data_IF_558341514800
#
_entry.id   IF_558341514800
#
_cell.length_a   1.000
_cell.length_b   1.000
_cell.length_c   1.000
_cell.angle_alpha   90.00
_cell.angle_beta   90.00
_cell.angle_gamma   90.00
#
_symmetry.space_group_name_H-M   'P 1'
#
loop_
_entity.id
_entity.type
_entity.pdbx_description
1 polymer ?
#
# COMPACT_ATOMS: atom_id res chain seq x y z
N UNK A 1 17.25 14.97 15.12
CA UNK A 1 17.98 13.58 15.16
C UNK A 1 18.33 12.66 14.33
N UNK A 2 17.22 12.76 13.53
CA UNK A 2 17.22 11.78 11.76
C UNK A 2 18.89 12.13 11.13
N UNK A 3 19.55 12.95 11.58
CA UNK A 3 21.06 12.94 10.12
C UNK A 3 22.06 12.44 10.58
N UNK A 4 22.21 11.80 12.19
CA UNK A 4 23.28 11.09 11.91
C UNK A 4 23.38 9.51 11.65
N UNK A 5 22.53 8.84 11.72
CA UNK A 5 22.56 7.58 10.50
C UNK A 5 21.89 7.58 9.42
N UNK A 6 21.73 8.71 8.77
CA UNK A 6 21.87 8.71 7.57
C UNK A 6 23.14 9.25 6.67
N UNK A 7 24.04 9.95 7.69
CA UNK A 7 25.68 10.14 7.24
C UNK A 7 26.56 9.27 7.32
N UNK A 8 26.46 8.00 7.96
CA UNK A 8 27.10 6.70 7.85
C UNK A 8 26.68 5.98 6.56
N UNK A 9 25.38 5.79 6.47
CA UNK A 9 25.00 4.86 5.36
C UNK A 9 25.09 5.39 3.92
N UNK A 10 25.95 6.70 4.11
CA UNK A 10 25.83 7.55 2.87
C UNK A 10 26.76 7.28 2.15
N UNK A 11 27.98 7.14 2.53
CA UNK A 11 28.78 6.51 1.82
C UNK A 11 29.11 4.97 1.20
N UNK A 12 28.50 4.34 2.03
CA UNK A 12 28.26 3.03 1.63
C UNK A 12 27.17 2.27 0.27
N UNK A 13 26.11 3.63 0.37
CA UNK A 13 24.64 3.68 -0.15
C UNK A 13 25.40 4.47 -1.46
N UNK A 14 26.11 5.45 -1.51
CA UNK A 14 26.71 6.30 -2.38
C UNK A 14 27.52 5.32 -3.64
N UNK A 15 28.54 4.48 -3.10
CA UNK A 15 29.46 3.45 -3.64
C UNK A 15 29.00 2.14 -3.75
N UNK A 16 27.75 1.98 -3.18
CA UNK A 16 27.30 0.50 -3.63
C UNK A 16 27.19 -0.23 -3.08
N UNK A 17 27.90 0.05 -1.41
CA UNK A 17 28.56 -0.73 -1.01
C UNK A 17 27.72 -1.73 0.47
N UNK A 18 26.93 -2.59 -0.51
CA UNK A 18 25.93 -3.25 0.81
C UNK A 18 26.28 -4.35 1.33
N UNK A 19 27.28 -4.85 1.56
CA UNK A 19 27.58 -5.86 2.16
C UNK A 19 28.99 -4.84 3.33
N UNK A 20 29.11 -4.15 3.01
CA UNK A 20 30.32 -3.35 3.94
C UNK A 20 29.12 -2.44 4.69
N UNK A 21 27.96 -1.80 4.08
CA UNK A 21 26.82 -1.45 5.23
C UNK A 21 26.17 -2.17 6.06
N UNK A 22 25.37 -3.63 5.39
CA UNK A 22 25.03 -4.82 6.30
C UNK A 22 26.62 -4.93 7.35
N UNK A 23 27.38 -4.88 7.14
CA UNK A 23 28.81 -5.63 8.28
C UNK A 23 28.98 -4.24 9.25
N UNK A 24 28.51 -2.78 8.85
CA UNK A 24 28.75 -2.08 9.66
C UNK A 24 27.38 -1.66 10.70
N UNK A 25 26.26 -2.47 10.23
CA UNK A 25 24.90 -2.50 11.54
C UNK A 25 25.25 -3.50 12.24
N UNK A 26 25.83 -4.86 11.61
CA UNK A 26 25.78 -6.20 12.40
C UNK A 26 26.97 -5.85 13.52
N UNK A 27 28.05 -4.98 13.70
CA UNK A 27 29.53 -4.64 14.29
C UNK A 27 28.42 -3.68 15.16
N UNK A 28 27.28 -2.68 15.31
CA UNK A 28 26.49 -1.94 15.62
C UNK A 28 26.00 -2.61 16.74
N UNK A 29 25.83 -3.72 16.27
CA UNK A 29 24.51 -4.68 17.54
C UNK A 29 23.45 -5.23 17.08
N UNK A 30 23.39 -5.28 15.91
CA UNK A 30 22.16 -5.90 14.96
C UNK A 30 22.43 -6.80 13.48
N UNK A 31 22.50 -8.05 14.26
CA UNK A 31 22.80 -9.54 13.00
C UNK A 31 21.70 -9.40 12.44
N UNK A 32 20.83 -9.24 12.81
CA UNK A 32 19.41 -9.50 12.19
C UNK A 32 19.43 -8.82 11.02
N UNK A 33 19.82 -7.43 10.94
CA UNK A 33 20.09 -7.25 9.11
C UNK A 33 20.65 -7.78 8.42
N UNK A 34 21.60 -9.20 8.34
CA UNK A 34 21.65 -10.40 7.36
C UNK A 34 20.65 -10.51 6.57
N UNK A 35 19.05 -10.66 6.99
CA UNK A 35 17.63 -11.25 7.24
C UNK A 35 17.26 -10.44 6.23
N UNK A 36 18.15 -9.17 5.65
CA UNK A 36 17.10 -8.20 4.51
C UNK A 36 17.51 -8.40 3.13
N UNK A 37 16.77 -8.41 2.42
CA UNK A 37 16.72 -8.23 0.95
C UNK A 37 17.78 -7.47 0.41
N UNK A 38 18.73 -7.56 -0.24
CA UNK A 38 19.75 -6.96 -1.12
C UNK A 38 19.10 -5.51 -1.61
N UNK A 39 20.14 -4.62 -0.96
CA UNK A 39 19.57 -2.78 -1.47
C UNK A 39 18.47 -2.42 -0.87
N UNK A 40 17.77 -3.07 0.63
CA UNK A 40 16.92 -2.23 1.24
C UNK A 40 17.44 -1.32 2.02
N UNK A 41 18.36 -0.57 1.13
CA UNK A 41 18.70 0.86 2.49
C UNK A 41 17.77 1.75 3.21
N UNK A 42 16.59 1.01 2.97
CA UNK A 42 15.76 1.63 3.61
C UNK A 42 15.34 1.08 5.35
N UNK A 43 14.98 0.04 5.42
CA UNK A 43 15.31 -0.95 6.43
C UNK A 43 16.03 -0.96 7.22
N UNK A 44 17.15 -0.85 6.51
CA UNK A 44 18.76 -1.31 6.83
C UNK A 44 18.73 -0.04 7.79
N UNK A 45 19.03 1.43 6.94
CA UNK A 45 18.74 2.55 7.78
C UNK A 45 17.99 2.77 8.82
N UNK A 46 16.67 1.89 8.98
CA UNK A 46 15.79 2.55 10.22
C UNK A 46 15.83 1.27 11.31
N UNK A 47 16.86 0.30 10.96
CA UNK A 47 17.18 -0.52 12.17
C UNK A 47 18.58 -0.05 12.88
N UNK A 48 19.14 0.64 12.37
CA UNK A 48 21.11 1.47 12.53
C UNK A 48 20.06 2.56 13.03
N UNK A 49 19.29 3.11 12.92
CA UNK A 49 18.78 4.60 13.88
C UNK A 49 18.16 3.90 14.90
N UNK A 50 17.16 2.91 14.85
CA UNK A 50 16.29 2.11 16.42
C UNK A 50 17.35 1.68 17.44
N UNK A 51 18.33 1.14 16.88
CA UNK A 51 19.82 0.70 17.42
C UNK A 51 20.61 1.99 17.53
N UNK A 52 20.56 3.31 17.43
CA UNK A 52 21.14 4.26 17.97
C UNK A 52 20.64 4.63 19.25
N UNK A 53 19.42 4.85 18.73
CA UNK A 53 18.26 5.30 19.65
C UNK A 53 17.98 4.86 20.93
N UNK A 54 17.89 3.39 20.61
CA UNK A 54 17.20 2.82 22.01
C UNK A 54 18.55 1.82 22.51
N UNK A 55 19.48 1.95 22.22
CA UNK A 55 20.42 0.80 22.30
C UNK A 55 20.39 -0.78 22.25
N UNK A 56 19.06 -1.04 21.75
CA UNK A 56 18.74 -2.12 21.11
C UNK A 56 18.08 -2.69 19.52
N UNK A 57 18.90 -3.47 19.46
CA UNK A 57 18.20 -4.02 17.80
C UNK A 57 16.12 -3.81 17.98
N UNK A 58 15.95 -3.61 16.63
CA UNK A 58 14.36 -3.71 16.78
C UNK A 58 13.61 -5.21 16.73
N UNK A 59 14.67 -6.31 16.38
CA UNK A 59 13.95 -7.30 17.33
C UNK A 59 14.14 -7.73 18.28
N UNK A 60 14.75 -6.68 19.55
CA UNK A 60 14.06 -6.71 20.94
C UNK A 60 13.20 -6.35 21.16
N UNK A 61 12.20 -5.44 20.67
CA UNK A 61 10.90 -4.83 20.93
C UNK A 61 9.44 -5.41 20.95
N UNK A 62 8.96 -6.28 21.63
CA UNK A 62 7.79 -7.12 21.74
C UNK A 62 6.82 -6.87 20.90
N UNK A 63 6.38 -7.10 19.87
CA UNK A 63 4.91 -6.86 19.35
C UNK A 63 4.03 -7.72 19.41
N UNK A 64 2.81 -7.43 20.48
CA UNK A 64 1.66 -8.32 20.61
C UNK A 64 1.21 -8.73 19.56
N UNK A 65 0.79 -8.48 18.61
CA UNK A 65 0.30 -9.21 17.33
C UNK A 65 0.75 -10.26 17.04
N UNK A 66 2.42 -10.97 17.21
CA UNK A 66 2.80 -11.86 17.06
C UNK A 66 2.47 -12.70 17.79
N UNK A 67 2.33 -12.68 19.00
CA UNK A 67 2.09 -13.41 20.36
C UNK A 67 0.89 -14.05 19.61
N UNK A 68 -0.30 -12.72 19.31
CA UNK A 68 -1.33 -13.15 19.07
C UNK A 68 -1.82 -14.32 17.98
N UNK A 69 -0.63 -13.84 16.62
CA UNK A 69 -1.09 -15.03 15.48
C UNK A 69 -0.38 -16.01 15.81
N UNK A 70 0.80 -16.37 16.92
CA UNK A 70 1.12 -17.24 16.96
C UNK A 70 0.51 -18.21 18.20
N UNK A 71 -0.72 -17.47 18.93
CA UNK A 71 -1.78 -18.23 19.85
C UNK A 71 -2.51 -19.37 18.34
N UNK A 72 -2.74 -18.52 17.63
CA UNK A 72 -4.38 -19.07 16.42
C UNK A 72 -3.67 -19.97 16.01
N UNK A 73 -2.48 -19.89 15.46
CA UNK A 73 -1.62 -20.84 14.46
C UNK A 73 -1.32 -22.38 14.97
N UNK A 74 -1.29 -22.08 17.01
CA UNK A 74 -0.82 -23.11 17.83
C UNK A 74 -2.05 -23.80 17.95
N UNK A 75 -3.23 -22.87 18.01
CA UNK A 75 -4.94 -23.34 18.07
C UNK A 75 -5.18 -24.17 16.84
N UNK A 76 -4.36 -24.26 15.70
CA UNK A 76 -5.30 -25.04 14.60
C UNK A 76 -4.35 -26.13 14.45
N UNK A 77 -3.13 -26.66 15.16
CA UNK A 77 -2.17 -27.46 14.88
C UNK A 77 -2.08 -28.59 16.00
N UNK A 78 -2.57 -29.32 16.47
CA UNK A 78 -2.99 -30.77 17.21
C UNK A 78 -1.38 -30.66 18.17
N UNK A 79 -1.88 -30.66 19.42
CA UNK A 79 -1.12 -30.61 21.29
C UNK A 79 0.20 -32.00 21.43
N UNK A 80 1.26 -30.95 20.64
CA UNK A 80 2.93 -31.87 20.92
C UNK A 80 3.71 -31.02 21.21
N UNK A 81 3.89 -29.39 21.16
CA UNK A 81 5.04 -29.01 21.38
C UNK A 81 5.05 -28.03 22.66
N UNK A 82 5.74 -28.62 23.40
CA UNK A 82 6.16 -28.10 25.00
C UNK A 82 6.26 -26.59 24.97
N UNK A 83 4.86 -26.14 25.76
CA UNK A 83 5.11 -24.58 25.93
C UNK A 83 6.01 -23.76 26.94
N UNK A 84 6.86 -23.34 25.77
CA UNK A 84 7.75 -22.38 26.61
C UNK A 84 7.04 -21.13 26.87
N UNK A 85 6.55 -21.20 28.46
CA UNK A 85 5.97 -20.11 29.33
C UNK A 85 6.76 -18.58 28.71
N UNK A 86 7.21 -17.88 27.59
CA UNK A 86 6.97 -16.32 27.04
C UNK A 86 5.56 -16.18 27.71
N UNK A 87 6.05 -14.99 28.79
CA UNK A 87 5.53 -14.03 29.11
C UNK A 87 4.49 -13.22 28.66
N UNK A 88 3.29 -14.18 27.28
CA UNK A 88 2.75 -13.58 26.76
C UNK A 88 1.91 -12.24 27.00
N UNK A 89 1.97 -10.90 26.33
CA UNK A 89 1.17 -9.90 27.29
C UNK A 89 -0.22 -9.97 26.01
N UNK A 90 -1.16 -10.53 27.32
CA UNK A 90 -2.35 -10.46 26.41
C UNK A 90 -2.85 -9.28 25.75
N UNK A 91 -3.24 -8.81 24.56
CA UNK A 91 -3.89 -8.11 24.00
C UNK A 91 -5.21 -7.33 25.29
N UNK A 92 -5.52 -6.65 25.49
CA UNK A 92 -7.12 -6.28 26.61
C UNK A 92 -8.01 -6.18 25.70
N UNK A 93 -8.31 -6.64 24.37
CA UNK A 93 -9.36 -6.86 23.65
C UNK A 93 -9.24 -7.71 22.69
N UNK A 94 -10.66 -8.52 22.32
CA UNK A 94 -10.43 -9.60 21.36
C UNK A 94 -10.79 -9.20 20.19
N UNK A 95 -10.29 -9.39 19.09
CA UNK A 95 -10.66 -9.51 17.72
C UNK A 95 -11.12 -10.33 16.93
N UNK A 96 -11.50 -10.26 16.43
CA UNK A 96 -13.00 -10.53 14.62
C UNK A 96 -12.36 -10.01 13.72
N UNK A 97 -11.26 -10.71 13.00
CA UNK A 97 -10.48 -10.45 11.37
C UNK A 97 -11.67 -10.98 10.87
N UNK A 98 -11.88 -9.77 9.44
CA UNK A 98 -12.26 -10.05 8.53
C UNK A 98 -11.62 -9.37 6.94
N UNK A 99 -11.32 -9.80 5.87
CA UNK A 99 -10.94 -9.36 4.69
C UNK A 99 -11.82 -9.47 4.01
N UNK A 100 -12.27 -8.43 3.76
CA UNK A 100 -13.22 -7.98 2.15
C UNK A 100 -12.57 -8.39 1.05
N UNK A 101 -12.56 -9.11 0.39
CA UNK A 101 -12.29 -9.00 -1.32
C UNK A 101 -13.03 -9.62 -2.42
N UNK A 102 -13.30 -9.58 -3.55
CA UNK A 102 -13.54 -10.10 -4.92
C UNK A 102 -12.63 -10.89 -5.64
N UNK A 103 -13.05 -11.42 -6.24
CA UNK A 103 -11.93 -11.94 -7.44
C UNK A 103 -10.69 -10.68 -8.48
N UNK A 104 -9.97 -11.25 -8.62
CA UNK A 104 -8.77 -10.18 -8.58
C UNK A 104 -8.72 -9.46 -9.86
N UNK A 105 -9.65 -10.30 -10.77
CA UNK A 105 -9.63 -9.51 -12.27
C UNK A 105 -10.88 -8.60 -11.82
N UNK A 106 -11.52 -8.93 -11.30
CA UNK A 106 -13.09 -7.73 -10.97
C UNK A 106 -12.40 -6.45 -10.66
N UNK A 107 -11.66 -7.07 -9.27
CA UNK A 107 -10.91 -5.98 -8.45
C UNK A 107 -9.81 -5.21 -9.01
N UNK A 108 -9.24 -5.73 -10.18
CA UNK A 108 -8.63 -4.76 -11.32
C UNK A 108 -9.42 -3.91 -11.58
N UNK A 109 -10.62 -4.12 -12.71
CA UNK A 109 -11.58 -3.61 -13.10
C UNK A 109 -12.17 -2.11 -12.34
N UNK A 110 -12.28 -2.68 -10.96
CA UNK A 110 -12.89 -1.85 -10.10
C UNK A 110 -11.76 -0.72 -10.03
N UNK A 111 -10.83 -0.97 -9.97
CA UNK A 111 -9.53 0.10 -9.25
C UNK A 111 -9.50 0.98 -10.67
N UNK A 112 -9.56 0.38 -11.78
CA UNK A 112 -9.03 1.24 -12.82
C UNK A 112 -10.39 1.93 -13.05
N UNK A 113 -11.05 1.68 -12.76
CA UNK A 113 -12.64 2.58 -13.57
C UNK A 113 -12.46 3.97 -11.80
N UNK A 114 -12.27 3.36 -10.82
CA UNK A 114 -11.93 4.50 -9.49
C UNK A 114 -10.89 5.33 -9.99
N UNK A 115 -9.71 4.74 -10.40
CA UNK A 115 -8.90 5.78 -10.90
C UNK A 115 -9.24 6.53 -11.69
N UNK A 116 -10.27 6.10 -12.78
CA UNK A 116 -10.75 7.41 -13.43
C UNK A 116 -12.00 8.52 -12.99
N UNK A 117 -12.59 7.50 -12.04
CA UNK A 117 -13.85 7.99 -11.18
C UNK A 117 -13.41 9.51 -10.81
N UNK A 118 -12.28 8.85 -10.17
CA UNK A 118 -11.26 10.64 -9.20
C UNK A 118 -11.05 11.33 -10.28
N UNK A 119 -10.64 11.40 -11.46
CA UNK A 119 -10.22 12.75 -12.40
C UNK A 119 -11.59 13.00 -12.60
N UNK A 120 -12.44 12.78 -12.90
CA UNK A 120 -13.92 13.65 -12.71
C UNK A 120 -13.94 15.05 -11.76
N UNK A 121 -15.09 15.50 -12.08
CA UNK A 121 -15.78 17.01 -11.39
C UNK A 121 -14.33 17.22 -9.99
N UNK A 122 -13.92 17.95 -10.21
CA UNK A 122 -12.97 18.56 -9.25
C UNK A 122 -12.14 17.17 -8.31
N UNK A 123 -12.00 16.60 -8.93
CA UNK A 123 -11.24 14.84 -8.40
C UNK A 123 -9.74 15.65 -8.02
N UNK A 124 -9.42 14.86 -7.66
CA UNK A 124 -7.73 14.43 -7.16
C UNK A 124 -6.92 15.66 -7.65
N UNK A 125 -6.83 15.90 -8.98
CA UNK A 125 -6.16 17.00 -9.78
C UNK A 125 -6.58 18.19 -9.19
N UNK A 126 -7.24 18.75 -8.74
CA UNK A 126 -7.59 19.90 -8.05
C UNK A 126 -7.31 19.88 -6.74
N UNK A 127 -7.50 18.68 -5.69
CA UNK A 127 -6.75 18.47 -5.02
C UNK A 127 -5.46 18.83 -4.78
N UNK A 128 -5.16 17.82 -5.63
CA UNK A 128 -3.58 17.87 -5.45
C UNK A 128 -2.47 19.03 -6.21
N UNK A 129 -3.38 19.99 -6.42
CA UNK A 129 -3.07 21.35 -7.51
C UNK A 129 -2.85 22.35 -5.85
N UNK A 130 -3.98 22.15 -5.19
CA UNK A 130 -4.19 22.99 -4.21
C UNK A 130 -3.18 22.67 -3.18
N UNK A 131 -2.65 21.53 -2.45
CA UNK A 131 -1.71 20.54 -2.03
C UNK A 131 -0.38 21.34 -2.27
N UNK A 132 -0.05 21.42 -3.90
CA UNK A 132 1.24 21.86 -4.33
C UNK A 132 1.18 23.44 -4.21
N UNK A 133 0.20 24.55 -4.02
CA UNK A 133 0.08 25.98 -3.86
C UNK A 133 0.23 25.84 -2.48
N UNK A 134 0.11 25.01 -1.55
CA UNK A 134 0.61 25.10 0.18
C UNK A 134 2.06 24.68 0.34
N UNK A 135 2.58 24.26 -1.00
CA UNK A 135 4.09 23.87 -0.98
C UNK A 135 4.30 22.37 -0.36
N UNK A 136 3.08 21.44 -0.31
CA UNK A 136 3.56 20.09 -0.23
C UNK A 136 4.05 19.34 -1.87
N UNK A 137 5.30 19.18 -1.63
CA UNK A 137 6.10 18.84 -2.48
C UNK A 137 5.84 16.99 -2.71
N UNK A 138 5.50 16.46 -4.20
CA UNK A 138 5.85 15.30 -3.90
C UNK A 138 6.77 14.01 -3.42
N UNK A 139 6.63 13.40 -2.82
CA UNK A 139 7.79 12.38 -2.06
C UNK A 139 8.25 13.10 -0.70
N UNK A 140 7.81 14.39 -0.34
CA UNK A 140 8.06 14.96 0.79
C UNK A 140 7.91 14.78 2.07
N UNK A 141 7.02 13.92 2.26
CA UNK A 141 6.26 13.25 3.43
C UNK A 141 5.56 11.78 2.93
N UNK A 142 5.22 11.20 3.71
CA UNK A 142 4.15 9.91 4.02
C UNK A 142 3.07 10.40 3.07
N UNK A 143 2.52 11.59 3.36
CA UNK A 143 0.96 11.80 2.48
C UNK A 143 1.50 12.03 1.12
N UNK A 144 2.17 13.02 0.95
CA UNK A 144 2.68 13.37 -0.30
C UNK A 144 3.29 12.20 -1.44
N UNK A 145 3.18 10.74 -0.53
CA UNK A 145 3.63 9.80 -0.99
C UNK A 145 2.05 8.83 -1.53
N UNK A 146 1.09 8.76 -1.03
CA UNK A 146 -0.22 8.43 -1.03
C UNK A 146 -0.07 7.99 -2.69
N UNK A 147 -1.06 6.82 -3.42
CA UNK A 147 -1.20 6.44 -4.52
C UNK A 147 -2.16 7.86 -4.66
N UNK A 148 -2.11 8.04 -5.91
CA UNK A 148 -3.17 9.07 -6.68
C UNK A 148 -2.33 10.86 -6.65
N UNK A 149 -2.55 10.60 -5.69
CA UNK A 149 -1.60 12.26 -4.95
C UNK A 149 -0.70 12.21 -5.54
N UNK A 150 0.60 11.04 -5.30
CA UNK A 150 2.07 11.29 -5.88
C UNK A 150 1.90 11.54 -7.68
N UNK A 151 1.28 10.98 -7.85
CA UNK A 151 1.13 10.87 -9.56
C UNK A 151 0.48 12.10 -10.08
N UNK A 152 -0.43 12.66 -9.12
CA UNK A 152 -1.27 13.77 -9.84
C UNK A 152 -0.32 15.12 -9.47
N UNK A 153 0.63 14.90 -8.48
CA UNK A 153 1.24 16.26 -8.27
C UNK A 153 2.50 16.05 -9.17
N UNK A 154 3.33 14.94 -9.44
CA UNK A 154 3.99 14.73 -10.32
C UNK A 154 3.45 15.09 -11.82
N UNK A 155 2.87 15.03 -12.48
CA UNK A 155 2.19 15.14 -13.56
C UNK A 155 1.67 16.78 -13.61
N UNK A 156 1.13 17.43 -12.81
CA UNK A 156 1.21 18.61 -12.29
C UNK A 156 2.24 19.48 -12.94
N UNK A 157 3.40 19.07 -12.02
CA UNK A 157 4.42 19.81 -11.78
C UNK A 157 5.27 19.93 -13.73
N UNK A 158 5.46 18.68 -14.03
CA UNK A 158 5.44 18.76 -15.14
C UNK A 158 4.99 19.75 -16.21
N UNK A 159 3.75 19.58 -15.77
CA UNK A 159 2.67 20.87 -16.91
C UNK A 159 2.81 21.82 -16.32
N UNK A 160 3.56 22.79 -15.16
CA UNK A 160 3.85 24.11 -14.97
C UNK A 160 5.20 24.22 -15.31
N UNK A 161 5.96 23.37 -15.67
CA UNK A 161 7.62 23.61 -15.75
C UNK A 161 7.47 24.07 -17.37
N UNK A 162 6.07 23.92 -18.12
CA UNK A 162 5.66 23.27 -19.88
C UNK A 162 4.76 24.83 -19.79
N UNK A 163 5.05 25.31 -18.73
CA UNK A 163 3.60 26.77 -18.82
C UNK A 163 2.29 26.29 -18.63
N UNK A 164 2.00 25.20 -18.48
CA UNK A 164 0.62 24.89 -18.51
C UNK A 164 0.20 23.85 -19.30
N UNK A 165 1.33 23.69 -20.13
CA UNK A 165 1.22 22.71 -21.71
C UNK A 165 1.34 21.39 -21.15
N UNK A 166 0.33 20.15 -21.60
CA UNK A 166 -0.23 18.96 -21.50
C UNK A 166 -0.60 18.75 -22.75
N UNK A 167 -0.10 17.28 -23.10
CA UNK A 167 -0.72 16.51 -23.95
C UNK A 167 -1.59 15.40 -23.68
N UNK A 168 -2.34 14.72 -24.73
CA UNK A 168 -3.24 13.57 -24.11
C UNK A 168 -2.56 12.83 -23.90
N UNK A 169 -1.51 12.84 -24.40
CA UNK A 169 -0.06 11.44 -24.21
C UNK A 169 0.18 11.81 -22.58
N UNK A 170 0.58 12.68 -22.61
CA UNK A 170 1.33 12.61 -20.91
C UNK A 170 -0.11 12.73 -19.76
N UNK A 171 -1.11 13.34 -20.22
CA UNK A 171 -2.32 12.58 -19.22
C UNK A 171 -2.38 11.03 -19.11
N UNK A 172 -2.42 10.19 -20.46
CA UNK A 172 -2.78 8.71 -20.43
C UNK A 172 -1.76 8.34 -19.59
N UNK A 173 -0.20 8.59 -19.53
CA UNK A 173 0.71 8.23 -18.98
C UNK A 173 0.76 8.07 -17.69
N UNK A 174 0.24 9.48 -16.85
CA UNK A 174 0.22 9.70 -16.08
C UNK A 174 -1.47 8.84 -14.78
N UNK A 175 -2.77 8.57 -15.98
CA UNK A 175 -3.40 8.06 -15.59
C UNK A 175 -2.96 6.04 -15.59
N UNK A 176 -2.17 5.82 -17.02
CA UNK A 176 -1.89 4.31 -16.23
C UNK A 176 -0.95 3.93 -15.43
N UNK A 177 -0.11 5.18 -15.06
CA UNK A 177 0.87 5.16 -13.73
C UNK A 177 0.23 4.64 -12.66
N UNK A 178 -0.71 5.82 -12.22
CA UNK A 178 -1.66 5.59 -11.37
C UNK A 178 -2.48 3.99 -10.99
N UNK A 179 -3.20 3.65 -12.17
CA UNK A 179 -3.62 2.83 -12.11
C UNK A 179 -2.98 1.66 -11.80
N UNK A 180 -1.52 1.44 -12.44
CA UNK A 180 -0.89 0.44 -12.38
C UNK A 180 -0.43 0.91 -11.05
N UNK A 181 -0.44 1.74 -10.29
CA UNK A 181 0.40 2.03 -8.69
C UNK A 181 -0.61 0.89 -7.71
N UNK A 182 -2.22 1.38 -8.40
CA UNK A 182 -3.01 1.23 -7.58
C UNK A 182 -3.49 -0.10 -7.18
N UNK A 183 -3.13 -1.02 -8.29
CA UNK A 183 -3.26 -2.40 -8.58
C UNK A 183 -1.98 -3.01 -8.40
N UNK A 184 -0.85 -2.65 -8.62
CA UNK A 184 0.27 -3.13 -7.43
C UNK A 184 0.51 -3.02 -5.97
N UNK A 185 -0.35 -2.08 -4.88
CA UNK A 185 -0.71 -1.94 -4.21
C UNK A 185 -1.78 -2.61 -3.36
N UNK A 186 -2.82 -2.41 -4.23
CA UNK A 186 -4.12 -3.89 -3.78
C UNK A 186 -3.20 -5.34 -4.12
N UNK A 187 -2.23 -5.69 -4.75
CA UNK A 187 -1.23 -6.65 -5.31
C UNK A 187 -0.81 -7.47 -3.69
N UNK A 188 -0.13 -6.21 -3.74
CA UNK A 188 0.78 -6.65 -2.00
C UNK A 188 -0.38 -6.77 -0.43
N UNK A 189 -1.41 -6.09 -0.66
CA UNK A 189 -2.54 -6.35 0.37
C UNK A 189 -2.71 -7.65 0.30
N UNK A 190 -3.08 -8.25 -0.83
CA UNK A 190 -3.32 -9.89 -1.12
C UNK A 190 -2.93 -10.37 -0.61
N UNK A 191 -1.36 -10.34 -0.91
CA UNK A 191 -0.39 -10.86 -0.60
C UNK A 191 -0.23 -10.92 0.76
N UNK A 192 0.12 -9.71 1.74
CA UNK A 192 0.12 -9.45 3.08
C UNK A 192 -1.27 -10.55 3.97
N UNK A 193 -2.33 -10.25 3.19
CA UNK A 193 -3.50 -10.79 3.83
C UNK A 193 -3.81 -12.74 3.75
N UNK A 194 -3.00 -12.67 2.59
CA UNK A 194 -2.74 -14.87 2.28
C UNK A 194 -1.83 -14.82 3.06
N UNK A 195 -1.07 -14.38 4.32
CA UNK A 195 -0.29 -15.11 4.90
C UNK A 195 -0.26 -14.25 6.68
N UNK A 196 -1.70 -14.06 6.67
CA UNK A 196 -2.06 -13.72 8.32
C UNK A 196 -3.31 -14.50 8.32
N UNK A 197 -3.32 -15.89 9.04
CA UNK A 197 -4.48 -17.03 9.33
C UNK A 197 -5.47 -16.58 9.99
N UNK A 198 -5.63 -15.13 10.96
CA UNK A 198 -6.29 -14.76 11.64
C UNK A 198 -7.65 -14.06 10.85
N UNK A 199 -7.29 -13.98 9.68
CA UNK A 199 -8.49 -13.36 8.83
C UNK A 199 -8.98 -14.32 7.95
N UNK A 200 -10.18 -13.91 8.02
CA UNK A 200 -11.50 -14.66 7.24
C UNK A 200 -11.71 -14.43 6.30
N UNK A 201 -11.60 -14.34 5.27
CA UNK A 201 -11.58 -14.17 3.96
C UNK A 201 -13.69 -14.24 3.27
N UNK A 202 -13.65 -13.08 2.97
CA UNK A 202 -15.20 -13.17 2.79
C UNK A 202 -15.24 -12.40 1.05
N UNK A 203 -16.45 -12.91 0.54
CA UNK A 203 -16.70 -12.75 -0.88
C UNK A 203 -17.43 -11.07 -1.15
N UNK A 204 -16.49 -10.23 -1.45
CA UNK A 204 -17.48 -8.79 -1.41
C UNK A 204 -18.56 -8.41 -2.71
N UNK A 205 -17.77 -9.54 -3.63
CA UNK A 205 -19.22 -9.67 -4.60
C UNK A 205 -20.94 -9.57 -4.41
N UNK A 206 -20.74 -10.91 -2.91
CA UNK A 206 -21.93 -11.04 -2.47
C UNK A 206 -23.04 -9.53 -2.12
N UNK A 207 -24.27 -9.22 -1.95
CA UNK A 207 -24.82 -8.82 -2.01
C UNK A 207 -24.29 -8.27 -0.26
N UNK A 208 -24.60 -7.02 -0.03
CA UNK A 208 -23.46 -6.16 1.00
C UNK A 208 -24.63 -6.28 2.27
N UNK A 209 -25.87 -6.19 2.03
CA UNK A 209 -26.84 -7.19 3.36
C UNK A 209 -26.73 -8.78 4.36
N UNK A 210 -25.99 -9.30 2.93
CA UNK A 210 -25.29 -10.75 3.41
C UNK A 210 -24.26 -10.57 3.90
N UNK A 211 -23.53 -9.90 3.52
CA UNK A 211 -21.80 -9.45 3.91
C UNK A 211 -22.09 -8.34 6.06
N UNK A 212 -22.84 -7.64 5.78
CA UNK A 212 -23.31 -7.29 7.33
C UNK A 212 -23.76 -7.98 7.92
N UNK A 213 -24.90 -8.82 7.45
CA UNK A 213 -25.45 -9.62 8.47
C UNK A 213 -24.80 -10.27 9.31
N UNK A 214 -23.71 -11.66 7.81
CA UNK A 214 -22.96 -12.14 9.02
C UNK A 214 -21.93 -11.36 10.02
N UNK A 215 -20.72 -10.50 9.53
CA UNK A 215 -20.57 -9.92 10.00
C UNK A 215 -21.15 -9.55 11.52
N UNK A 216 -22.21 -8.97 11.45
CA UNK A 216 -22.82 -8.59 12.50
C UNK A 216 -23.26 -9.77 13.54
N UNK A 217 -23.97 -10.76 13.13
CA UNK A 217 -24.10 -11.88 13.19
C UNK A 217 -23.10 -12.85 14.12
N UNK A 218 -21.65 -13.01 13.44
CA UNK A 218 -20.46 -13.71 13.64
C UNK A 218 -19.88 -12.29 15.07
N UNK A 219 -20.36 -11.30 15.39
CA UNK A 219 -19.94 -10.53 16.50
C UNK A 219 -20.47 -11.14 17.69
N UNK A 220 -21.70 -11.68 17.49
CA UNK A 220 -22.82 -10.92 19.16
C UNK A 220 -22.96 -13.07 19.12
N UNK A 221 -22.28 -13.51 18.44
CA UNK A 221 -22.02 -15.27 18.68
C UNK A 221 -21.12 -15.34 19.60
N UNK A 222 -21.44 -15.84 20.95
CA UNK A 222 -20.13 -15.98 22.04
C UNK A 222 -20.10 -17.41 21.67
N UNK A 223 -19.61 -18.41 20.94
CA UNK A 223 -19.76 -19.82 20.82
C UNK A 223 -17.60 -19.55 20.80
N UNK A 224 -17.51 -18.50 19.71
CA UNK A 224 -15.77 -18.48 19.73
C UNK A 224 -15.78 -19.12 18.37
N UNK A 225 -16.71 -20.35 17.74
CA UNK A 225 -16.43 -20.92 16.55
C UNK A 225 -17.15 -20.17 15.18
N UNK A 226 -15.79 -18.93 14.62
CA UNK A 226 -16.30 -18.42 13.51
C UNK A 226 -16.14 -18.94 12.40
N UNK A 227 -17.22 -19.61 11.63
CA UNK A 227 -17.08 -20.26 10.53
C UNK A 227 -18.05 -19.53 9.21
N UNK A 228 -17.25 -19.13 8.13
CA UNK A 228 -17.86 -18.37 7.27
C UNK A 228 -18.74 -19.34 6.26
N UNK A 229 -19.87 -18.94 6.04
CA UNK A 229 -20.87 -19.63 5.20
C UNK A 229 -20.35 -19.62 3.72
N UNK A 230 -20.75 -20.91 3.08
CA UNK A 230 -20.13 -21.57 2.20
C UNK A 230 -20.84 -20.08 1.06
N UNK A 231 -21.66 -19.87 1.32
CA UNK A 231 -22.15 -18.57 0.16
C UNK A 231 -21.31 -16.79 0.65
N UNK A 232 -20.36 -17.20 1.40
CA UNK A 232 -19.41 -15.80 1.78
C UNK A 232 -18.19 -16.14 1.40
N UNK A 233 -18.04 -17.38 1.45
CA UNK A 233 -16.28 -18.06 1.59
C UNK A 233 -15.62 -17.50 0.04
N UNK A 234 -14.63 -16.76 0.15
CA UNK A 234 -13.61 -16.90 -0.56
C UNK A 234 -12.71 -17.47 -0.38
N UNK A 235 -12.01 -17.99 -1.56
CA UNK A 235 -10.79 -19.08 -1.44
C UNK A 235 -9.34 -18.18 -1.32
N UNK A 236 -8.33 -17.67 -0.30
CA UNK A 236 -7.22 -17.32 -0.31
C UNK A 236 -6.44 -17.36 -1.79
N UNK A 237 -6.43 -18.35 -2.04
CA UNK A 237 -5.09 -19.03 -2.91
C UNK A 237 -5.95 -19.09 -4.39
N UNK A 238 -4.61 -18.48 -5.23
CA UNK A 238 -5.11 -18.41 -6.67
C UNK A 238 -4.60 -19.62 -7.05
N UNK A 239 -5.83 -20.24 -7.04
CA UNK A 239 -5.47 -22.02 -7.51
C UNK A 239 -5.41 -22.11 -9.24
N UNK A 240 -6.15 -21.41 -10.01
CA UNK A 240 -6.34 -21.60 -11.34
C UNK A 240 -5.40 -20.99 -12.13
N UNK A 241 -4.82 -22.25 -12.79
CA UNK A 241 -3.99 -21.63 -14.19
C UNK A 241 -4.52 -21.05 -15.15
N UNK A 242 -5.98 -20.93 -15.21
CA UNK A 242 -6.82 -20.04 -16.01
C UNK A 242 -6.66 -18.71 -15.62
N UNK A 243 -6.95 -18.12 -14.04
CA UNK A 243 -6.83 -17.09 -13.85
C UNK A 243 -5.90 -16.31 -14.34
N UNK A 244 -4.63 -16.99 -13.67
CA UNK A 244 -3.06 -16.59 -13.71
C UNK A 244 -2.85 -16.08 -15.22
N UNK A 245 -3.30 -16.94 -16.99
CA UNK A 245 -3.13 -16.33 -17.65
C UNK A 245 -3.48 -15.00 -17.78
N UNK A 246 -5.24 -15.04 -17.25
CA UNK A 246 -5.81 -13.71 -17.67
C UNK A 246 -5.33 -12.67 -16.96
N UNK A 247 -4.75 -12.80 -15.84
CA UNK A 247 -4.68 -11.88 -14.73
C UNK A 247 -2.91 -11.42 -15.76
N UNK A 248 -2.05 -11.77 -16.30
CA UNK A 248 -0.90 -11.61 -17.41
C UNK A 248 -1.44 -11.19 -18.71
N UNK A 249 -2.91 -11.08 -19.17
CA UNK A 249 -3.02 -10.72 -20.14
C UNK A 249 -3.80 -9.65 -20.00
N UNK A 250 -4.26 -9.46 -18.78
CA UNK A 250 -5.01 -8.22 -18.70
C UNK A 250 -4.67 -6.86 -19.01
N UNK A 251 -5.36 -6.13 -19.85
CA UNK A 251 -5.29 -4.54 -20.20
C UNK A 251 -6.06 -3.79 -19.47
N UNK A 252 -6.15 -2.29 -19.53
CA UNK A 252 -7.09 -1.82 -18.73
C UNK A 252 -7.81 -1.56 -19.85
N UNK A 253 -9.12 -1.41 -19.73
CA UNK A 253 -10.11 -0.79 -20.36
C UNK A 253 -10.97 0.50 -19.69
N UNK A 254 -10.58 1.45 -20.30
CA UNK A 254 -11.05 2.51 -19.56
C UNK A 254 -12.54 2.97 -19.43
N UNK A 255 -13.55 3.81 -19.68
CA UNK A 255 -14.82 3.79 -19.35
C UNK A 255 -14.65 5.03 -19.05
N UNK A 256 -14.39 6.26 -18.67
CA UNK A 256 -14.23 7.47 -18.86
C UNK A 256 -13.67 8.36 -20.44
N UNK A 257 -12.50 7.72 -20.10
CA UNK A 257 -11.01 8.14 -21.24
C UNK A 257 -11.02 6.86 -22.21
N UNK A 258 -11.90 6.86 -22.89
CA UNK A 258 -11.88 6.16 -24.08
C UNK A 258 -11.52 6.23 -25.41
N UNK A 259 -11.56 7.55 -25.98
CA UNK A 259 -11.25 7.97 -26.69
C UNK A 259 -9.65 9.15 -26.72
N UNK A 260 -8.71 9.56 -27.31
CA UNK A 260 -7.98 10.22 -27.60
C UNK A 260 -8.42 11.36 -26.74
N UNK A 261 -9.72 12.10 -27.18
CA UNK A 261 -10.25 13.31 -26.91
C UNK A 261 -11.20 13.60 -25.59
N UNK A 262 -11.32 12.25 -24.54
CA UNK A 262 -11.96 12.32 -23.58
C UNK A 262 -11.52 12.48 -22.66
N UNK A 263 -10.02 13.38 -22.77
CA UNK A 263 -9.52 14.03 -21.93
C UNK A 263 -9.24 15.32 -22.17
N UNK A 264 -9.57 16.20 -23.38
CA UNK A 264 -9.41 17.21 -23.27
C UNK A 264 -10.33 18.40 -22.25
N UNK A 265 -11.23 18.34 -21.73
CA UNK A 265 -11.59 19.12 -20.59
C UNK A 265 -10.34 18.96 -19.60
N UNK A 266 -9.73 17.69 -19.21
CA UNK A 266 -8.50 18.25 -18.39
C UNK A 266 -7.54 19.04 -18.54
N UNK A 267 -7.19 18.33 -20.06
CA UNK A 267 -6.16 19.58 -20.69
C UNK A 267 -6.51 20.55 -20.46
N UNK A 268 -7.24 20.98 -20.55
CA UNK A 268 -7.62 22.68 -20.62
C UNK A 268 -7.46 23.37 -19.51
N UNK A 269 -8.13 22.57 -18.33
CA UNK A 269 -7.81 23.00 -16.92
C UNK A 269 -6.79 23.10 -16.38
N UNK A 270 -5.87 22.04 -16.90
CA UNK A 270 -4.07 22.10 -16.79
C UNK A 270 -3.56 23.50 -17.10
N UNK A 271 -4.26 23.38 -18.77
CA UNK A 271 -3.65 24.89 -19.20
C UNK A 271 -3.74 25.91 -18.80
N UNK A 272 -5.30 26.34 -17.76
CA UNK A 272 -5.27 27.50 -17.08
C UNK A 272 -5.10 27.13 -15.98
N UNK A 273 -5.08 26.28 -15.07
CA UNK A 273 -4.22 26.01 -13.84
C UNK A 273 -2.77 26.06 -13.61
N UNK A 274 -2.34 25.90 -14.40
CA UNK A 274 -1.05 25.31 -14.37
C UNK A 274 0.25 26.23 -15.14
N UNK A 275 -0.64 27.37 -15.85
CA UNK A 275 -0.17 28.17 -17.25
C UNK A 275 0.54 29.62 -15.80
N UNK A 276 1.57 29.92 -16.02
CA UNK A 276 1.47 31.21 -15.52
C UNK A 276 0.54 32.13 -15.30
N UNK A 277 0.17 32.52 -13.84
CA UNK A 277 -0.67 33.58 -13.29
C UNK A 277 -0.19 34.64 -14.39
N UNK A 278 -1.07 35.41 -15.60
CA UNK A 278 -0.78 36.94 -16.20
C UNK A 278 -0.49 37.93 -14.20
N UNK A 279 0.67 38.54 -14.42
CA UNK A 279 1.42 39.20 -12.99
C UNK A 279 0.25 40.63 -13.63
N UNK A 280 -1.34 40.24 -12.73
CA UNK A 280 -2.05 41.55 -13.02
C UNK A 280 -1.18 42.32 -11.66
N UNK A 281 -0.22 42.47 -11.59
CA UNK A 281 0.42 44.07 -11.02
C UNK A 281 -0.37 45.10 -11.19
N UNK A 282 -0.88 45.11 -9.44
CA UNK A 282 -1.69 46.47 -8.87
C UNK A 282 -0.64 47.58 -8.78
#
# INVERSE_FOLDING_TARGET
ITLKGNSELAVFQRDGDWDGALDLVVKAGDPGVRSLAANDWYRLRRRLEILKLSGASPSTFQVPYNSFKEKFESSEFDSTAESRERNIKDLDYDFICFFLSTQRLDLYRSIDFRCEDMLLDDGILSEANWLLDLGLMPNSNSASRAIGYRQAMEYLLISREQRGCSSSKDFYYFLTNFQKASRNFAKRQLTWFRNEPVYQWIDASKPMEQVVNFICDAYEDQTGELKVPRSLYMDKDISNQKEVRLLKAYRTKNRHFSSREDCDGIIDWVRRTQGEPTLSVC
#
